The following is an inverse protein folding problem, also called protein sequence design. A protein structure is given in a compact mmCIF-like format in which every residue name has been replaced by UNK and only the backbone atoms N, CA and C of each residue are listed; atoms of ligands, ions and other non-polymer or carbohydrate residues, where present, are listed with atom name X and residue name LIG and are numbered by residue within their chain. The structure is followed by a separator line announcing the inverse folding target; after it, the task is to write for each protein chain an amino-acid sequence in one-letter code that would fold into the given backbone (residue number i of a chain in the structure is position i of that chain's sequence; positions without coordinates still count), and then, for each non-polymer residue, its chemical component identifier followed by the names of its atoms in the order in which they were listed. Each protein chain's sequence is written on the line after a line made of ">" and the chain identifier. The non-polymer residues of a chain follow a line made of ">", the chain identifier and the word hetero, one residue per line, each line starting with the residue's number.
data_IF_630594597222
#
_entry.id   IF_630594597222
#
_cell.length_a   1.000
_cell.length_b   1.000
_cell.length_c   1.000
_cell.angle_alpha   90.00
_cell.angle_beta   90.00
_cell.angle_gamma   90.00
#
_symmetry.space_group_name_H-M   'P 1'
#
loop_
_entity.id
_entity.type
_entity.pdbx_description
1 polymer ?
#
# COMPACT_ATOMS: atom_id res chain seq x y z
N UNK A 1 1.27 14.97 10.70
CA UNK A 1 2.70 14.22 9.91
C UNK A 1 1.84 13.94 8.56
N UNK A 2 1.83 13.55 7.38
CA UNK A 2 1.31 13.56 5.72
C UNK A 2 1.31 12.25 6.00
N UNK A 3 0.86 11.46 5.30
CA UNK A 3 0.80 10.19 4.83
C UNK A 3 1.94 10.35 3.29
N UNK A 4 2.01 11.12 2.87
CA UNK A 4 3.50 11.09 2.02
C UNK A 4 4.90 10.85 2.43
N UNK A 5 4.88 11.36 3.59
CA UNK A 5 6.19 11.13 4.59
C UNK A 5 6.26 9.62 4.84
N UNK A 6 5.53 9.29 5.37
CA UNK A 6 5.71 7.80 5.70
C UNK A 6 5.34 6.68 4.83
N UNK A 7 5.36 7.18 3.40
CA UNK A 7 5.88 6.21 2.29
C UNK A 7 7.13 6.32 1.81
N UNK A 8 7.68 7.47 2.06
CA UNK A 8 9.51 7.16 1.57
C UNK A 8 9.96 6.57 2.93
N UNK A 9 9.47 6.55 3.70
CA UNK A 9 10.32 5.30 4.99
C UNK A 9 9.74 4.42 4.65
N UNK A 10 8.55 3.81 3.98
CA UNK A 10 8.15 2.65 3.69
C UNK A 10 8.73 2.11 2.36
N UNK A 11 8.67 3.06 1.85
CA UNK A 11 9.72 2.45 0.10
C UNK A 11 11.13 2.18 0.68
N UNK A 12 11.56 2.80 1.32
CA UNK A 12 12.94 2.74 2.01
C UNK A 12 13.23 1.61 2.75
N UNK A 13 12.60 1.49 3.70
CA UNK A 13 12.66 0.26 4.42
C UNK A 13 12.47 -1.10 3.51
N UNK A 14 11.37 -1.33 2.50
CA UNK A 14 11.13 -2.40 1.95
C UNK A 14 12.13 -2.99 0.84
N UNK A 15 12.89 -1.86 0.58
CA UNK A 15 14.01 -1.79 -0.61
C UNK A 15 14.97 -2.64 0.08
N UNK A 16 15.38 -1.86 1.10
CA UNK A 16 16.10 -2.40 2.27
C UNK A 16 16.12 -3.86 1.95
N UNK A 17 15.23 -4.32 2.99
CA UNK A 17 14.66 -5.13 3.68
C UNK A 17 14.74 -6.32 2.48
N UNK A 18 14.37 -6.27 1.23
CA UNK A 18 14.05 -6.94 0.28
C UNK A 18 15.62 -7.22 -0.55
N UNK A 19 16.53 -6.18 -0.13
CA UNK A 19 17.98 -6.13 -0.83
C UNK A 19 17.83 -6.24 -2.25
N UNK A 20 16.95 -5.34 -3.06
CA UNK A 20 17.23 -5.19 -4.58
C UNK A 20 18.11 -5.06 -5.16
N UNK A 21 18.24 -5.90 -5.69
CA UNK A 21 19.82 -6.10 -6.90
C UNK A 21 19.38 -5.03 -7.80
N UNK A 22 20.84 -4.48 -8.51
CA UNK A 22 20.65 -3.47 -9.99
C UNK A 22 20.16 -4.15 -10.85
N UNK A 23 19.77 -5.51 -10.71
CA UNK A 23 18.94 -6.03 -11.87
C UNK A 23 17.38 -6.22 -12.08
N UNK A 24 17.49 -5.69 -10.57
CA UNK A 24 15.47 -5.52 -10.11
C UNK A 24 15.62 -4.42 -9.95
N UNK A 25 16.33 -3.14 -10.10
CA UNK A 25 15.77 -2.45 -9.82
C UNK A 25 14.51 -1.60 -10.80
N UNK A 26 14.58 -1.56 -12.27
CA UNK A 26 13.42 -1.00 -12.96
C UNK A 26 12.34 -1.71 -12.44
N UNK A 27 12.18 -2.79 -11.90
CA UNK A 27 11.03 -3.31 -11.53
C UNK A 27 10.94 -2.48 -10.12
N UNK A 28 11.34 -2.48 -9.49
CA UNK A 28 11.48 -1.90 -7.94
C UNK A 28 11.04 -0.67 -8.28
N UNK A 29 11.36 -0.15 -9.39
CA UNK A 29 10.79 1.22 -9.48
C UNK A 29 9.53 1.64 -9.93
N UNK A 30 8.92 0.45 -10.13
CA UNK A 30 7.10 0.76 -10.35
C UNK A 30 6.63 0.23 -9.43
N UNK A 31 7.17 -0.40 -8.34
CA UNK A 31 6.73 -0.72 -6.83
C UNK A 31 6.38 0.50 -6.32
N UNK A 32 7.86 1.16 -6.20
CA UNK A 32 7.82 2.58 -5.76
C UNK A 32 7.07 3.70 -6.25
N UNK A 33 7.02 3.68 -7.52
CA UNK A 33 5.89 4.61 -8.08
C UNK A 33 4.13 4.51 -7.67
N UNK A 34 3.98 3.43 -7.39
CA UNK A 34 2.99 2.46 -7.19
C UNK A 34 2.63 2.84 -5.56
N UNK A 35 3.12 3.16 -4.77
CA UNK A 35 3.62 3.25 -3.13
C UNK A 35 3.11 4.61 -3.31
N UNK A 36 3.75 5.36 -4.23
CA UNK A 36 3.44 6.79 -3.86
C UNK A 36 2.36 7.02 -4.63
N UNK A 37 1.77 6.61 -5.43
CA UNK A 37 0.49 7.08 -6.01
C UNK A 37 -0.90 6.51 -5.33
N UNK A 38 -0.39 5.72 -4.77
CA UNK A 38 -1.32 4.86 -3.19
C UNK A 38 -1.39 5.98 -2.11
N UNK A 39 -0.30 6.46 -1.80
CA UNK A 39 -0.63 7.20 -1.07
C UNK A 39 -0.80 8.73 -1.22
N UNK A 40 -1.15 9.42 -2.29
CA UNK A 40 -1.46 10.22 -2.73
C UNK A 40 -2.87 10.15 -2.99
N UNK A 41 -3.41 9.06 -3.96
CA UNK A 41 -4.90 9.09 -3.53
C UNK A 41 -5.54 9.08 -1.70
N UNK A 42 -4.68 8.38 -1.31
CA UNK A 42 -5.32 8.25 -0.05
C UNK A 42 -5.27 9.56 0.94
N UNK A 43 -4.31 10.21 0.47
CA UNK A 43 -4.16 11.99 0.81
C UNK A 43 -5.43 12.97 0.87
N UNK A 44 -5.61 12.66 -0.77
CA UNK A 44 -6.96 13.26 -1.25
C UNK A 44 -8.25 12.77 -0.99
N UNK A 45 -8.64 11.66 -0.53
CA UNK A 45 -9.33 10.84 0.08
C UNK A 45 -9.98 11.64 1.17
N UNK A 46 -8.74 11.50 1.96
CA UNK A 46 -8.84 12.39 3.64
C UNK A 46 -8.99 13.62 3.43
N UNK A 47 -8.69 14.09 2.79
CA UNK A 47 -8.46 16.06 2.53
C UNK A 47 -9.87 16.03 2.50
N UNK A 48 -10.40 15.62 1.27
CA UNK A 48 -11.66 15.51 0.78
C UNK A 48 -12.78 15.41 2.02
N UNK A 49 -12.71 14.10 2.61
CA UNK A 49 -13.43 13.66 4.00
C UNK A 49 -13.23 14.75 5.28
N UNK A 50 -12.13 15.57 5.22
CA UNK A 50 -11.84 16.81 6.34
C UNK A 50 -12.86 17.73 5.52
N UNK A 51 -13.15 18.42 4.45
CA UNK A 51 -13.69 19.64 4.04
C UNK A 51 -15.28 19.06 4.37
N UNK A 52 -15.95 17.80 4.45
CA UNK A 52 -16.75 17.64 5.09
C UNK A 52 -17.05 17.34 6.21
N UNK A 53 -16.41 17.89 7.05
CA UNK A 53 -16.50 17.31 8.85
C UNK A 53 -17.83 18.25 8.87
N UNK A 54 -18.28 17.43 10.34
CA UNK A 54 -19.73 18.13 11.33
C UNK A 54 -20.33 16.36 11.26
N UNK A 55 -21.46 16.65 11.91
CA UNK A 55 -22.23 15.52 12.46
C UNK A 55 -22.54 14.66 10.91
N UNK A 56 -22.50 13.35 11.00
CA UNK A 56 -22.62 12.74 9.67
C UNK A 56 -23.71 12.00 9.96
N UNK A 57 -24.79 11.66 9.48
CA UNK A 57 -26.10 10.70 9.63
C UNK A 57 -25.38 9.29 9.17
N UNK A 58 -26.44 8.51 9.65
CA UNK A 58 -26.10 7.09 9.14
C UNK A 58 -25.38 6.60 7.79
N UNK A 59 -26.47 7.51 6.35
CA UNK A 59 -26.24 7.04 5.20
C UNK A 59 -24.70 7.67 4.82
N UNK A 60 -24.75 8.72 5.15
CA UNK A 60 -23.19 9.67 5.08
C UNK A 60 -22.36 8.81 5.54
N UNK A 61 -21.97 8.26 6.66
CA UNK A 61 -21.28 7.15 7.26
C UNK A 61 -20.72 6.07 6.80
N UNK A 62 -22.29 5.41 6.02
CA UNK A 62 -21.92 4.43 5.38
C UNK A 62 -21.23 4.66 3.64
N UNK A 63 -21.42 5.58 3.30
CA UNK A 63 -21.06 6.12 1.96
C UNK A 63 -19.28 6.91 2.30
N UNK A 64 -18.98 6.99 3.33
CA UNK A 64 -17.62 7.36 3.29
C UNK A 64 -16.59 5.82 3.52
N UNK A 65 -17.17 4.51 4.16
CA UNK A 65 -16.63 3.53 4.41
C UNK A 65 -16.77 3.06 2.67
N UNK A 66 -17.48 3.18 2.24
CA UNK A 66 -17.83 2.78 0.74
C UNK A 66 -16.58 3.05 0.29
N UNK A 67 -16.37 4.83 -0.02
CA UNK A 67 -15.15 4.98 -0.25
C UNK A 67 -13.98 4.75 0.21
N UNK A 68 -13.65 4.53 1.54
CA UNK A 68 -12.79 3.79 1.82
C UNK A 68 -12.38 2.38 1.64
N UNK A 69 -12.91 1.90 1.42
CA UNK A 69 -13.03 0.26 0.74
C UNK A 69 -12.93 0.05 -0.62
N UNK A 70 -13.27 0.88 -1.68
CA UNK A 70 -13.10 1.23 -2.75
C UNK A 70 -11.93 2.00 -3.20
N UNK A 71 -11.23 2.89 -2.42
CA UNK A 71 -9.87 3.36 -2.88
C UNK A 71 -8.47 2.28 -2.19
N UNK A 72 -9.04 1.51 -1.19
CA UNK A 72 -8.13 0.37 -0.74
C UNK A 72 -8.39 -0.56 -1.86
N UNK A 73 -8.99 -1.05 -2.53
CA UNK A 73 -9.49 -1.72 -3.32
C UNK A 73 -8.29 -1.57 -4.66
N UNK A 74 -8.36 -0.33 -5.04
CA UNK A 74 -7.65 0.59 -6.22
C UNK A 74 -6.20 0.23 -5.72
N UNK A 75 -6.40 0.58 -4.68
CA UNK A 75 -4.83 0.63 -4.16
C UNK A 75 -3.73 -0.37 -3.87
N UNK A 76 -4.71 -1.34 -3.81
CA UNK A 76 -3.94 -2.32 -3.60
C UNK A 76 -3.98 -3.25 -4.78
N UNK A 77 -5.19 -3.16 -6.14
CA UNK A 77 -4.93 -3.48 -7.44
C UNK A 77 -3.59 -3.02 -8.10
N UNK A 78 -3.36 -1.97 -7.68
CA UNK A 78 -1.94 -0.67 -8.06
C UNK A 78 -0.86 -1.51 -7.72
N UNK A 79 -1.01 -1.27 -6.74
CA UNK A 79 0.56 -1.69 -6.18
C UNK A 79 0.78 -3.92 -6.22
N UNK A 80 -0.51 -4.44 -6.90
CA UNK A 80 0.09 -5.92 -6.97
C UNK A 80 -0.19 -6.10 -8.23
N UNK A 81 -0.41 -4.89 -9.41
CA UNK A 81 0.25 -4.68 -10.56
C UNK A 81 1.50 -4.48 -10.90
N UNK A 82 2.29 -3.82 -9.70
CA UNK A 82 3.53 -3.33 -9.90
C UNK A 82 4.49 -4.57 -9.26
N UNK A 83 3.58 -5.33 -8.37
CA UNK A 83 4.85 -5.84 -7.34
C UNK A 83 4.58 -7.19 -8.09
N UNK A 84 3.57 -8.06 -8.63
CA UNK A 84 3.70 -9.29 -8.72
C UNK A 84 5.02 -9.77 -9.97
N UNK A 85 4.85 -8.77 -11.26
CA UNK A 85 6.56 -8.96 -12.34
C UNK A 85 7.41 -8.86 -10.86
N UNK A 86 8.50 -7.84 -10.03
CA UNK A 86 9.22 -8.18 -9.52
C UNK A 86 9.20 -9.04 -8.52
N UNK A 87 8.06 -9.66 -7.71
CA UNK A 87 8.17 -10.70 -6.99
C UNK A 87 8.72 -12.03 -7.75
N UNK A 88 8.34 -12.46 -9.10
CA UNK A 88 8.94 -13.18 -10.08
C UNK A 88 10.32 -13.46 -10.09
N UNK A 89 10.93 -11.92 -10.02
CA UNK A 89 12.40 -11.80 -10.37
C UNK A 89 13.61 -11.37 -9.11
N UNK A 90 12.39 -12.10 -7.87
CA UNK A 90 12.93 -12.58 -6.58
C UNK A 90 13.37 -13.35 -6.22
N UNK A 91 14.80 -13.66 -5.65
CA UNK A 91 15.50 -14.73 -5.38
C UNK A 91 14.27 -15.38 -4.22
N UNK A 92 14.52 -16.61 -3.99
CA UNK A 92 13.73 -17.63 -2.59
C UNK A 92 14.13 -16.83 -1.22
N UNK A 93 15.09 -16.43 -0.65
CA UNK A 93 15.24 -15.28 0.28
C UNK A 93 14.83 -14.48 0.34
N UNK A 94 14.41 -13.60 -0.92
CA UNK A 94 14.00 -12.49 -1.35
C UNK A 94 12.54 -12.66 -0.88
N UNK A 95 12.41 -13.70 -1.46
CA UNK A 95 10.50 -14.00 -1.60
C UNK A 95 10.20 -14.35 -0.12
N UNK A 96 10.62 -15.00 0.85
CA UNK A 96 10.53 -15.20 1.75
C UNK A 96 9.90 -13.87 2.85
N UNK A 97 11.37 -13.24 2.67
CA UNK A 97 11.46 -11.78 2.99
C UNK A 97 10.29 -10.91 2.56
N UNK A 98 9.89 -11.00 1.35
CA UNK A 98 8.68 -10.21 1.19
C UNK A 98 7.54 -10.61 1.48
N UNK A 99 6.74 -12.32 1.66
CA UNK A 99 6.01 -12.85 2.75
C UNK A 99 5.62 -12.46 3.58
N UNK A 100 6.66 -11.82 4.33
CA UNK A 100 6.95 -12.08 5.46
C UNK A 100 6.58 -10.22 6.08
N UNK A 101 7.28 -9.84 5.28
CA UNK A 101 6.54 -8.02 4.96
C UNK A 101 5.16 -7.57 4.58
N UNK A 102 4.84 -8.08 3.70
CA UNK A 102 3.63 -7.78 2.49
C UNK A 102 2.51 -9.05 2.85
N UNK A 103 1.69 -8.45 3.56
CA UNK A 103 0.84 -9.60 3.36
C UNK A 103 0.49 -10.15 5.13
N UNK A 104 1.59 -10.57 5.65
CA UNK A 104 1.78 -10.94 7.18
C UNK A 104 0.57 -10.13 7.92
N UNK A 105 0.86 -9.13 8.33
CA UNK A 105 0.05 -7.91 8.59
C UNK A 105 -1.35 -8.52 8.30
N UNK A 106 -1.84 -8.88 7.18
CA UNK A 106 -3.57 -8.60 6.82
C UNK A 106 -3.44 -10.18 7.42
N UNK A 107 -2.86 -11.09 7.06
CA UNK A 107 -2.94 -12.46 7.74
C UNK A 107 -2.95 -12.58 9.19
N UNK A 108 -2.13 -11.93 10.01
CA UNK A 108 -2.28 -12.13 11.17
C UNK A 108 -3.77 -11.72 12.12
N UNK A 109 -4.08 -10.74 11.74
CA UNK A 109 -5.45 -10.56 11.95
C UNK A 109 -6.57 -12.13 11.69
N UNK A 110 -6.07 -12.70 10.47
CA UNK A 110 -6.78 -13.99 10.19
C UNK A 110 -6.78 -15.20 11.48
N UNK A 111 -5.55 -15.14 11.41
CA UNK A 111 -4.65 -16.05 11.80
C UNK A 111 -5.50 -15.97 13.48
N UNK A 112 -5.83 -15.07 14.52
CA UNK A 112 -6.49 -15.17 15.35
C UNK A 112 -7.60 -16.31 15.54
N UNK A 113 -8.22 -16.64 14.66
CA UNK A 113 -9.20 -17.35 15.05
C UNK A 113 -9.26 -17.95 16.25
#
# INVERSE_FOLDING_TARGET
>A
MMPGQFVDGRIAFLKAQLKITPAQEGQWQKVEAAMRENAKALDQTVASMRQKSGDRNAVERLEMREQFIKIRAENTGRFLAAFKPLYGSLSPEQQQMADQLIGAAQHRGHHRA
#
